data_IF_130202439455
#
_entry.id   IF_130202439455
#
_cell.length_a   1.000
_cell.length_b   1.000
_cell.length_c   1.000
_cell.angle_alpha   90.00
_cell.angle_beta   90.00
_cell.angle_gamma   90.00
#
_symmetry.space_group_name_H-M   'P 1'
#
loop_
_entity.id
_entity.type
_entity.pdbx_description
1 polymer ?
#
# COMPACT_ATOMS: atom_id res chain seq x y z
N UNK A 1 6.71 22.76 -24.60
CA UNK A 1 7.60 22.45 -23.24
C UNK A 1 6.14 22.64 -22.27
N UNK A 2 5.92 24.14 -22.04
CA UNK A 2 4.90 24.09 -20.69
C UNK A 2 3.70 23.21 -20.48
N UNK A 3 3.35 22.88 -21.50
CA UNK A 3 2.26 21.77 -21.48
C UNK A 3 2.58 20.52 -20.95
N UNK A 4 3.64 20.33 -21.55
CA UNK A 4 3.95 19.04 -20.83
C UNK A 4 4.16 18.51 -19.63
N UNK A 5 5.04 19.92 -18.70
CA UNK A 5 5.14 20.03 -17.68
C UNK A 5 3.94 19.91 -16.63
N UNK A 6 2.97 20.35 -17.21
CA UNK A 6 1.81 20.25 -16.82
C UNK A 6 0.69 18.91 -16.37
N UNK A 7 0.75 18.44 -17.73
CA UNK A 7 0.34 17.12 -17.94
C UNK A 7 1.06 15.73 -16.65
N UNK A 8 2.70 16.23 -16.62
CA UNK A 8 3.04 14.74 -16.44
C UNK A 8 2.98 15.36 -14.90
N UNK A 9 2.45 16.50 -14.07
CA UNK A 9 2.45 16.65 -12.37
C UNK A 9 1.08 16.24 -12.44
N UNK A 10 0.17 16.19 -12.86
CA UNK A 10 -1.27 15.55 -12.83
C UNK A 10 -1.32 14.38 -13.41
N UNK A 11 -0.62 14.07 -14.26
CA UNK A 11 -0.43 11.80 -14.18
C UNK A 11 0.22 11.57 -12.59
N UNK A 12 0.94 12.36 -12.19
CA UNK A 12 2.15 12.01 -11.19
C UNK A 12 0.52 11.65 -9.39
N UNK A 13 0.17 13.06 -9.50
CA UNK A 13 -1.29 13.05 -8.77
C UNK A 13 -2.23 11.99 -8.79
N UNK A 14 -2.51 11.72 -9.83
CA UNK A 14 -3.43 10.97 -10.45
C UNK A 14 -2.74 9.38 -10.55
N UNK A 15 -1.73 9.54 -10.43
CA UNK A 15 -0.93 8.11 -10.11
C UNK A 15 -0.67 7.64 -9.00
N UNK A 16 -0.75 8.44 -7.60
CA UNK A 16 -0.51 8.63 -6.28
C UNK A 16 -1.77 7.87 -6.11
N UNK A 17 -2.88 8.86 -5.88
CA UNK A 17 -4.28 8.53 -5.83
C UNK A 17 -4.62 7.46 -6.31
N UNK A 18 -4.49 6.87 -7.62
CA UNK A 18 -4.85 5.29 -8.07
C UNK A 18 -4.14 4.32 -7.17
N UNK A 19 -3.75 4.09 -7.17
CA UNK A 19 -2.68 3.17 -6.34
C UNK A 19 -2.77 3.24 -4.88
N UNK A 20 -3.10 4.18 -4.12
CA UNK A 20 -4.20 4.37 -2.95
C UNK A 20 -5.07 3.81 -3.16
N UNK A 21 -5.88 4.33 -3.66
CA UNK A 21 -7.41 3.28 -3.71
C UNK A 21 -7.09 1.87 -4.71
N UNK A 22 -6.06 1.42 -4.86
CA UNK A 22 -6.17 0.29 -5.10
C UNK A 22 -6.02 -1.02 -4.16
N UNK A 23 -4.59 0.08 -3.25
CA UNK A 23 -4.20 -0.74 -1.71
C UNK A 23 -5.90 -0.78 -0.61
N UNK A 24 -6.25 0.12 -0.88
CA UNK A 24 -7.69 0.43 -0.19
C UNK A 24 -9.24 -0.87 -0.75
N UNK A 25 -8.60 -0.78 -2.04
CA UNK A 25 -9.25 -1.72 -1.91
C UNK A 25 -9.25 -3.61 -1.87
N UNK A 26 -8.28 -3.59 -1.91
CA UNK A 26 -7.44 -4.72 -1.73
C UNK A 26 -7.62 -5.22 -0.39
N UNK A 27 -7.05 -4.65 0.29
CA UNK A 27 -7.47 -4.71 2.07
C UNK A 27 -8.76 -4.82 2.48
N UNK A 28 -9.78 -3.81 1.74
CA UNK A 28 -11.07 -4.29 1.88
C UNK A 28 -11.80 -5.30 1.34
N UNK A 29 -11.04 -5.83 0.63
CA UNK A 29 -11.71 -7.43 -0.22
C UNK A 29 -11.27 -8.41 1.15
N UNK A 30 -10.53 -8.71 1.27
CA UNK A 30 -9.10 -9.04 2.06
C UNK A 30 -10.03 -9.20 3.75
N UNK A 31 -10.70 -8.26 4.04
CA UNK A 31 -11.42 -8.52 5.02
C UNK A 31 -12.78 -9.23 5.14
N UNK A 32 -13.19 -8.77 3.65
CA UNK A 32 -14.27 -9.91 3.40
C UNK A 32 -14.44 -11.10 3.60
N UNK A 33 -13.09 -11.36 2.89
CA UNK A 33 -12.98 -13.37 2.16
C UNK A 33 -12.56 -13.66 3.68
N UNK A 34 -11.72 -13.21 4.22
CA UNK A 34 -11.07 -13.88 5.70
C UNK A 34 -11.92 -13.03 7.14
N UNK A 35 -13.01 -13.42 7.59
CA UNK A 35 -13.62 -12.63 8.79
C UNK A 35 -12.86 -13.32 10.18
N UNK A 36 -11.41 -13.29 9.79
CA UNK A 36 -11.18 -13.80 11.52
C UNK A 36 -10.85 -12.88 12.32
N UNK A 37 -11.53 -12.36 13.31
CA UNK A 37 -11.15 -11.46 14.46
C UNK A 37 -9.61 -10.53 14.85
N UNK A 38 -8.57 -11.76 14.42
CA UNK A 38 -7.75 -11.50 14.79
C UNK A 38 -6.94 -10.84 13.21
N UNK A 39 -7.47 -10.73 12.33
CA UNK A 39 -6.90 -10.48 10.97
C UNK A 39 -7.54 -9.43 10.29
N UNK A 40 -8.85 -9.00 11.13
CA UNK A 40 -9.39 -7.70 11.08
C UNK A 40 -9.02 -6.19 12.06
N UNK A 41 -8.29 -6.74 12.80
CA UNK A 41 -7.62 -5.55 13.89
C UNK A 41 -6.35 -5.53 13.27
N UNK A 42 -5.15 -6.58 12.62
CA UNK A 42 -4.30 -6.19 11.69
C UNK A 42 -4.32 -5.64 10.71
N UNK A 43 -5.74 -5.95 9.58
CA UNK A 43 -5.73 -5.48 8.37
C UNK A 43 -6.43 -3.52 8.94
N UNK A 44 -6.88 -3.47 9.67
CA UNK A 44 -7.52 -1.82 10.26
C UNK A 44 -5.59 -1.09 10.29
N UNK A 45 -4.90 -1.99 11.49
CA UNK A 45 -3.42 -1.14 10.96
C UNK A 45 -2.96 -0.86 9.85
N UNK A 46 -2.96 -1.95 9.37
CA UNK A 46 -2.31 -1.32 7.94
C UNK A 46 -3.03 -0.39 6.86
N UNK A 47 -4.49 -0.31 6.76
CA UNK A 47 -5.15 0.78 6.61
C UNK A 47 -4.86 1.99 6.76
N UNK A 48 -4.29 2.17 8.61
CA UNK A 48 -3.71 2.96 8.96
C UNK A 48 -2.45 3.47 8.53
N UNK A 49 -1.44 2.47 8.23
CA UNK A 49 -0.11 2.73 7.78
C UNK A 49 -0.23 3.16 5.85
N UNK A 50 -0.94 2.48 5.29
CA UNK A 50 -1.42 2.82 3.87
C UNK A 50 -1.94 4.10 3.73
N UNK A 51 -2.86 4.44 4.78
CA UNK A 51 -3.54 6.38 4.58
C UNK A 51 -2.30 7.26 5.16
N UNK A 52 -1.40 7.10 6.28
CA UNK A 52 -0.16 8.03 6.37
C UNK A 52 0.64 7.96 5.43
N UNK A 53 1.20 6.85 4.77
CA UNK A 53 1.98 6.34 3.43
C UNK A 53 1.35 7.72 2.14
N UNK A 54 0.04 7.35 2.03
CA UNK A 54 -0.63 8.46 1.02
C UNK A 54 -0.31 9.57 0.88
N UNK A 55 -0.91 9.89 2.36
CA UNK A 55 -0.96 11.28 2.13
C UNK A 55 0.84 12.15 2.42
N UNK A 56 1.38 11.52 3.05
CA UNK A 56 2.82 12.05 3.04
C UNK A 56 3.36 11.96 1.86
N UNK A 57 2.82 11.01 1.06
CA UNK A 57 3.29 10.67 -0.50
C UNK A 57 3.18 12.05 -1.50
N UNK A 58 1.76 11.96 -1.28
CA UNK A 58 0.71 13.64 -1.71
C UNK A 58 1.24 14.82 -1.43
N UNK A 59 1.78 15.13 -0.32
CA UNK A 59 2.17 16.09 0.46
C UNK A 59 3.60 16.07 -0.11
N UNK A 60 4.16 15.08 -0.38
CA UNK A 60 5.63 14.99 -0.81
C UNK A 60 5.77 15.68 -2.34
N UNK A 61 4.87 15.45 -3.50
CA UNK A 61 4.26 15.51 -4.46
C UNK A 61 4.00 16.89 -5.04
N UNK A 62 2.96 17.65 -4.07
CA UNK A 62 2.37 18.78 -3.46
C UNK A 62 3.77 19.69 -3.65
N UNK A 63 4.46 19.44 -3.16
CA UNK A 63 5.44 20.34 -2.49
C UNK A 63 6.75 19.83 -3.00
N UNK A 64 6.86 19.12 -3.97
CA UNK A 64 7.91 18.82 -4.77
C UNK A 64 9.24 20.46 -4.91
N UNK A 65 8.29 21.55 -5.72
CA UNK A 65 9.03 22.59 -5.11
C UNK A 65 8.68 23.45 -4.55
N UNK A 66 9.54 24.24 -3.70
CA UNK A 66 8.89 25.58 -3.61
C UNK A 66 9.89 26.92 -3.65
N UNK A 67 9.05 27.50 -4.80
CA UNK A 67 7.30 27.52 -4.69
C UNK A 67 7.00 27.10 -5.73
N UNK A 68 5.26 26.29 -5.10
CA UNK A 68 5.27 24.99 -6.46
C UNK A 68 5.05 25.52 -7.73
N UNK A 69 4.59 27.00 -7.79
CA UNK A 69 4.29 27.64 -9.51
C UNK A 69 5.81 27.68 -10.21
N UNK A 70 6.80 27.35 -9.74
CA UNK A 70 8.35 27.02 -10.52
C UNK A 70 8.50 25.79 -11.03
N UNK A 71 7.83 24.98 -10.65
CA UNK A 71 7.17 23.56 -11.06
C UNK A 71 6.66 23.40 -12.55
N UNK A 72 6.08 24.38 -13.44
CA UNK A 72 5.17 24.74 -14.33
C UNK A 72 5.91 26.08 -15.40
N UNK A 73 6.45 25.98 -14.49
CA UNK A 73 7.33 27.79 -15.03
C UNK A 73 8.68 27.63 -14.92
N UNK A 74 9.42 27.02 -15.74
CA UNK A 74 10.77 27.13 -15.63
C UNK A 74 12.05 28.19 -15.88
N UNK A 75 10.85 29.96 -16.29
CA UNK A 75 11.12 30.86 -16.42
C UNK A 75 11.87 31.34 -14.74
N UNK A 76 10.96 30.90 -13.77
CA UNK A 76 11.29 31.10 -12.73
C UNK A 76 12.60 30.21 -11.95
N UNK A 77 13.03 29.31 -12.63
CA UNK A 77 14.14 28.18 -12.33
C UNK A 77 15.57 29.05 -12.41
N UNK A 78 14.76 30.18 -11.96
CA UNK A 78 16.75 31.29 -12.31
C UNK A 78 17.07 30.48 -11.01
N UNK A 79 19.04 30.05 -10.79
CA UNK A 79 18.90 29.39 -9.75
C UNK A 79 19.63 30.23 -8.71
N UNK A 80 18.95 30.23 -7.51
CA UNK A 80 19.11 31.01 -6.27
C UNK A 80 17.63 31.65 -5.71
N UNK A 81 16.37 30.72 -6.31
CA UNK A 81 15.23 31.59 -6.28
C UNK A 81 14.01 30.05 -5.42
N UNK A 82 14.25 29.39 -6.32
CA UNK A 82 13.65 27.98 -5.85
C UNK A 82 14.31 27.16 -5.78
N UNK A 83 13.70 26.42 -4.24
CA UNK A 83 14.54 24.91 -4.13
C UNK A 83 13.15 24.07 -4.42
N UNK A 84 14.05 23.06 -5.66
CA UNK A 84 12.93 22.05 -6.15
C UNK A 84 14.19 20.88 -5.79
N UNK A 85 13.15 19.77 -5.36
CA UNK A 85 14.41 18.77 -5.34
C UNK A 85 14.52 17.63 -6.73
N UNK A 86 14.82 16.99 -6.97
CA UNK A 86 15.31 15.79 -8.04
C UNK A 86 14.03 15.23 -8.11
N UNK A 87 13.00 15.26 -9.08
CA UNK A 87 12.00 14.16 -9.45
C UNK A 87 12.38 12.95 -9.38
N UNK A 88 13.47 12.32 -9.82
CA UNK A 88 14.22 10.85 -10.04
C UNK A 88 14.46 10.48 -8.31
N UNK A 89 14.86 11.26 -7.85
CA UNK A 89 15.35 11.01 -5.84
C UNK A 89 13.77 10.61 -5.45
N UNK A 90 12.73 11.84 -5.79
CA UNK A 90 11.07 11.22 -4.75
C UNK A 90 11.20 10.40 -5.47
N UNK A 91 10.64 9.88 -6.80
CA UNK A 91 9.88 8.81 -7.61
C UNK A 91 10.81 7.82 -6.64
N UNK A 92 11.77 7.43 -6.98
CA UNK A 92 12.79 6.22 -6.39
C UNK A 92 12.34 6.20 -4.57
N UNK A 93 12.32 7.22 -3.75
CA UNK A 93 11.97 7.36 -3.04
C UNK A 93 10.79 6.93 -2.09
N UNK A 94 9.72 7.37 -3.01
CA UNK A 94 8.13 6.99 -2.31
C UNK A 94 8.12 5.36 -3.03
N UNK A 95 8.56 5.04 -3.96
CA UNK A 95 8.44 3.45 -4.97
C UNK A 95 9.21 2.64 -3.77
N UNK A 96 10.47 2.87 -3.43
CA UNK A 96 11.36 2.18 -2.51
C UNK A 96 9.65 1.69 -1.42
N UNK A 97 9.51 3.20 -0.53
CA UNK A 97 8.60 3.29 1.26
C UNK A 97 7.24 2.08 -0.19
N UNK A 98 6.84 2.53 -1.04
CA UNK A 98 5.59 1.46 -1.28
C UNK A 98 5.77 -0.39 -1.40
N UNK A 99 6.70 -0.53 -2.17
CA UNK A 99 7.06 -1.38 -2.28
C UNK A 99 7.43 -2.65 -0.78
N UNK A 100 8.09 -1.36 -0.24
CA UNK A 100 8.17 -2.41 1.28
C UNK A 100 6.57 -1.97 1.93
N UNK A 101 5.96 -1.50 2.12
CA UNK A 101 4.51 -1.09 2.83
C UNK A 101 3.79 -3.06 1.80
N UNK A 102 3.81 -3.29 0.80
CA UNK A 102 3.63 -4.10 0.08
C UNK A 102 4.00 -5.21 0.64
N UNK A 103 5.29 -5.84 0.81
CA UNK A 103 6.04 -6.29 1.62
C UNK A 103 5.24 -6.74 2.50
N UNK A 104 5.12 -6.12 3.63
CA UNK A 104 4.69 -5.93 4.84
C UNK A 104 3.60 -6.41 5.00
N UNK A 105 2.36 -6.35 4.02
CA UNK A 105 0.91 -6.27 3.40
C UNK A 105 1.27 -7.88 3.20
N UNK A 106 1.95 -8.37 2.77
CA UNK A 106 1.93 -9.60 1.74
C UNK A 106 2.44 -11.08 2.75
N UNK A 107 3.41 -10.36 3.63
CA UNK A 107 4.10 -11.44 5.12
C UNK A 107 3.12 -11.38 5.66
N UNK A 108 2.58 -10.64 6.38
CA UNK A 108 1.53 -10.46 7.50
C UNK A 108 0.23 -11.95 6.88
N UNK A 109 -0.22 -11.23 5.48
CA UNK A 109 -0.97 -12.41 5.01
C UNK A 109 -0.41 -13.89 4.35
N UNK A 110 0.63 -14.07 4.52
CA UNK A 110 1.52 -15.20 4.41
C UNK A 110 1.37 -15.76 5.58
N UNK A 111 2.17 -15.29 7.01
CA UNK A 111 1.77 -16.18 8.14
C UNK A 111 0.31 -16.14 8.55
N UNK A 112 -0.66 -15.71 8.53
CA UNK A 112 -1.80 -15.88 8.76
C UNK A 112 -2.72 -17.09 8.07
N UNK A 113 -2.73 -16.71 6.75
CA UNK A 113 -2.61 -17.76 5.96
C UNK A 113 -2.15 -19.04 6.16
N UNK A 114 -0.73 -19.41 6.63
CA UNK A 114 -0.60 -20.78 6.95
C UNK A 114 -1.22 -21.09 8.49
N UNK A 115 -0.88 -20.38 9.54
CA UNK A 115 -2.13 -20.52 10.31
C UNK A 115 -3.19 -21.05 10.38
N UNK A 116 -4.04 -20.78 9.18
CA UNK A 116 -5.54 -21.25 9.88
C UNK A 116 -5.42 -22.37 8.50
N UNK A 117 -4.59 -22.55 7.49
CA UNK A 117 -3.99 -24.02 7.11
C UNK A 117 -4.02 -25.26 8.03
N UNK A 118 -3.34 -24.98 8.78
CA UNK A 118 -2.94 -25.80 10.32
C UNK A 118 -3.89 -26.21 10.72
N UNK A 119 -4.26 -25.18 11.71
CA UNK A 119 -5.56 -25.26 11.89
C UNK A 119 -6.73 -26.37 11.54
N UNK A 120 -7.01 -26.22 10.31
CA UNK A 120 -7.43 -27.22 9.73
C UNK A 120 -7.48 -28.47 9.39
N UNK A 121 -5.98 -28.94 8.78
CA UNK A 121 -4.96 -29.77 8.84
C UNK A 121 -5.47 -30.87 10.33
N UNK A 122 -5.17 -30.06 11.78
CA UNK A 122 -5.36 -30.56 12.76
C UNK A 122 -7.18 -31.32 13.18
N UNK A 123 -7.69 -30.71 12.76
CA UNK A 123 -9.33 -30.40 13.28
C UNK A 123 -9.84 -31.59 12.16
N UNK A 124 -9.19 -31.55 11.02
CA UNK A 124 -9.77 -32.69 9.99
C UNK A 124 -8.80 -33.96 10.56
N UNK A 125 -7.76 -33.99 10.79
CA UNK A 125 -7.01 -35.62 11.56
C UNK A 125 -8.00 -35.81 12.55
N UNK A 126 -8.57 -34.67 13.87
CA UNK A 126 -8.69 -35.33 14.97
C UNK A 126 -10.06 -35.89 14.87
N UNK A 127 -10.95 -35.26 13.56
CA UNK A 127 -12.51 -35.51 13.28
C UNK A 127 -12.31 -37.33 12.17
N UNK A 128 -11.27 -37.15 11.62
CA UNK A 128 -11.00 -38.64 10.86
C UNK A 128 -10.79 -39.53 12.06
N UNK A 129 -9.93 -39.24 13.20
CA UNK A 129 -9.90 -40.35 13.90
C UNK A 129 -11.16 -40.52 15.02
N UNK A 130 -12.04 -39.84 15.26
CA UNK A 130 -12.82 -39.14 15.69
C UNK A 130 -13.96 -40.60 14.95
N UNK A 131 -14.57 -40.35 14.01
CA UNK A 131 -15.14 -40.88 13.07
C UNK A 131 -14.50 -42.55 12.83
N UNK A 132 -12.61 -42.79 12.79
CA UNK A 132 -12.68 -44.02 12.72
C UNK A 132 -12.96 -44.83 14.17
N UNK A 133 -12.68 -43.81 15.30
CA UNK A 133 -13.76 -44.94 16.44
C UNK A 133 -15.32 -45.09 16.58
N UNK A 134 -15.98 -44.38 15.60
CA UNK A 134 -17.09 -44.44 15.65
C UNK A 134 -17.67 -45.51 15.03
N UNK A 135 -16.90 -46.08 13.72
CA UNK A 135 -17.07 -46.96 13.13
C UNK A 135 -16.66 -48.74 13.28
N UNK A 136 -16.00 -48.57 14.42
CA UNK A 136 -16.08 -49.78 15.43
C UNK A 136 -16.47 -50.75 16.66
N UNK A 137 -17.98 -49.88 16.55
CA UNK A 137 -19.03 -50.34 17.29
C UNK A 137 -20.01 -50.99 16.40
#
# INVERSE_FOLDING_TARGET
>A
MWLINQYLYVEEILFITCISVVKFSVLTFYRRVFSVQIFARITHALVGVCAVWAVVTLLLVILQCLPVHAMWDLELQVPGQAKCLSPAKLIFGYEICNVIVDLVILYRQLEDGSSSVQSTSKTLSRAQMMDVCRGAE
#
